data_IF_720584648920
#
_entry.id   IF_720584648920
#
_cell.length_a   1.000
_cell.length_b   1.000
_cell.length_c   1.000
_cell.angle_alpha   90.00
_cell.angle_beta   90.00
_cell.angle_gamma   90.00
#
_symmetry.space_group_name_H-M   'P 1'
#
loop_
_entity.id
_entity.type
_entity.pdbx_description
1 polymer ?
#
# COMPACT_ATOMS: atom_id res chain seq x y z
N UNK A 1 -5.36 -10.90 33.15
CA UNK A 1 -4.86 -10.41 32.43
C UNK A 1 -4.68 -10.20 31.81
N UNK A 2 -5.04 -10.70 31.81
CA UNK A 2 -4.79 -10.26 31.23
C UNK A 2 -4.99 -10.06 30.14
N UNK A 3 -4.82 -10.26 29.87
CA UNK A 3 -4.85 -10.03 29.44
C UNK A 3 -4.66 -9.67 28.48
N UNK A 4 -4.34 -10.14 27.82
CA UNK A 4 -4.59 -9.60 27.12
C UNK A 4 -4.49 -9.51 26.79
N UNK A 5 -4.71 -9.99 26.56
CA UNK A 5 -4.85 -9.32 25.76
C UNK A 5 -4.90 -9.13 24.87
N UNK A 6 -4.45 -8.61 24.54
CA UNK A 6 -4.42 -8.31 24.34
C UNK A 6 -4.68 -7.59 23.44
N UNK A 7 -4.36 -8.01 23.40
CA UNK A 7 -5.04 -7.05 22.20
C UNK A 7 -5.33 -6.28 22.27
N UNK A 8 -5.63 -5.90 22.60
CA UNK A 8 -5.79 -4.72 22.93
C UNK A 8 -5.31 -3.67 23.11
N UNK A 9 -5.64 -3.09 23.52
CA UNK A 9 -4.55 -2.14 23.94
C UNK A 9 -3.35 -2.07 23.05
N UNK A 10 -2.78 -2.88 22.61
CA UNK A 10 -1.45 -2.64 22.03
C UNK A 10 -0.78 -2.06 21.50
N UNK A 11 0.86 -1.87 21.39
CA UNK A 11 1.37 -0.71 20.41
C UNK A 11 0.79 -0.96 19.02
N UNK A 12 1.32 -0.41 17.90
CA UNK A 12 1.28 -1.13 16.89
C UNK A 12 2.62 -1.72 16.36
N UNK A 13 2.17 -2.73 16.00
CA UNK A 13 3.69 -3.43 15.58
C UNK A 13 4.45 -2.85 14.56
N UNK A 14 5.84 -3.46 14.44
CA UNK A 14 6.69 -2.82 13.35
C UNK A 14 5.88 -3.02 11.84
N UNK A 15 5.26 -3.44 11.48
CA UNK A 15 4.56 -4.09 10.26
C UNK A 15 3.50 -3.14 9.92
N UNK A 16 2.88 -2.67 11.33
CA UNK A 16 1.73 -1.49 11.18
C UNK A 16 2.34 -0.82 11.07
N UNK A 17 3.52 -0.08 11.72
CA UNK A 17 3.97 1.57 11.18
C UNK A 17 4.40 1.69 10.09
N UNK A 18 5.45 0.10 9.60
CA UNK A 18 5.62 0.71 8.16
C UNK A 18 4.81 0.51 6.85
N UNK A 19 3.55 -0.16 7.08
CA UNK A 19 2.15 0.40 6.55
C UNK A 19 1.28 1.62 6.36
N UNK A 20 1.72 2.19 7.25
CA UNK A 20 0.95 3.66 7.70
C UNK A 20 1.91 4.57 7.19
N UNK A 21 3.40 4.49 6.92
CA UNK A 21 4.25 5.30 6.25
C UNK A 21 3.87 5.07 4.69
N UNK A 22 4.13 3.80 4.74
CA UNK A 22 3.45 3.36 3.02
C UNK A 22 2.05 4.18 2.54
N UNK A 23 0.95 3.84 3.13
CA UNK A 23 -0.31 4.47 3.12
C UNK A 23 -0.13 6.06 2.85
N UNK A 24 0.43 6.78 3.33
CA UNK A 24 0.80 7.84 3.64
C UNK A 24 1.34 8.67 2.60
N UNK A 25 2.46 7.93 1.91
CA UNK A 25 3.26 8.00 1.19
C UNK A 25 2.57 7.77 -0.74
N UNK A 26 2.19 6.32 -0.06
CA UNK A 26 0.79 6.29 -1.59
C UNK A 26 -0.14 7.28 -1.84
N UNK A 27 -0.86 7.62 -0.66
CA UNK A 27 -1.90 8.72 -0.97
C UNK A 27 -1.51 10.09 -1.46
N UNK A 28 -0.07 10.70 -1.05
CA UNK A 28 0.25 11.98 -1.70
C UNK A 28 1.08 11.18 -2.89
N UNK A 29 0.96 10.52 -3.38
CA UNK A 29 1.84 10.09 -4.80
C UNK A 29 0.58 10.24 -5.63
N UNK A 30 -0.77 9.44 -5.00
CA UNK A 30 -1.42 9.37 -6.03
C UNK A 30 -2.39 10.41 -6.41
N UNK A 31 -1.98 11.56 -5.58
CA UNK A 31 -2.61 13.11 -5.77
C UNK A 31 -1.93 13.82 -7.03
N UNK A 32 -1.41 13.03 -7.58
CA UNK A 32 -0.82 13.73 -8.90
C UNK A 32 -1.40 13.22 -10.26
N UNK A 33 -2.51 11.80 -9.92
CA UNK A 33 -3.01 10.77 -10.91
C UNK A 33 -4.61 10.98 -10.89
N UNK A 34 -5.15 10.74 -11.85
CA UNK A 34 -6.58 10.50 -11.91
C UNK A 34 -7.08 9.42 -11.06
N UNK A 35 -7.71 9.54 -10.13
CA UNK A 35 -8.90 8.51 -9.76
C UNK A 35 -8.97 7.52 -10.08
N UNK A 36 -8.58 6.49 -9.13
CA UNK A 36 -8.98 4.92 -9.76
C UNK A 36 -10.01 4.59 -10.55
N UNK A 37 -10.79 4.06 -11.38
CA UNK A 37 -12.13 3.93 -12.12
C UNK A 37 -12.88 3.22 -10.79
N UNK A 38 -13.75 3.56 -10.70
CA UNK A 38 -14.98 3.56 -9.77
C UNK A 38 -15.41 1.95 -9.77
N UNK A 39 -15.31 0.92 -11.17
CA UNK A 39 -15.45 0.18 -11.22
C UNK A 39 -14.64 -1.33 -10.15
N UNK A 40 -13.45 -0.54 -10.74
CA UNK A 40 -12.01 -1.09 -10.32
C UNK A 40 -12.28 -0.89 -8.63
N UNK A 41 -12.31 -0.31 -7.83
CA UNK A 41 -12.59 0.31 -6.51
C UNK A 41 -13.29 -0.90 -5.51
N UNK A 42 -14.03 -1.58 -6.16
CA UNK A 42 -14.32 -2.64 -5.47
C UNK A 42 -13.94 -3.91 -5.56
N UNK A 43 -12.72 -4.23 -6.16
CA UNK A 43 -11.41 -5.03 -6.33
C UNK A 43 -9.97 -4.53 -5.49
N UNK A 44 -10.58 -3.27 -5.35
CA UNK A 44 -9.14 -3.29 -4.83
C UNK A 44 -8.48 -3.76 -3.90
N UNK A 45 -7.68 -4.27 -3.68
CA UNK A 45 -6.85 -5.18 -2.87
C UNK A 45 -5.44 -5.02 -2.32
N UNK A 46 -5.01 -4.85 -1.12
CA UNK A 46 -3.58 -4.75 -0.25
C UNK A 46 -2.91 -5.95 -0.52
N UNK A 47 -2.03 -6.07 -0.94
CA UNK A 47 -0.75 -7.13 -0.75
C UNK A 47 0.15 -6.84 -0.23
N UNK A 48 0.72 -7.55 0.87
CA UNK A 48 2.25 -7.35 1.52
C UNK A 48 3.25 -8.11 1.16
N UNK A 49 4.44 -7.72 0.54
CA UNK A 49 5.75 -8.66 0.63
C UNK A 49 6.92 -8.01 1.35
N UNK A 50 7.76 -9.12 1.51
CA UNK A 50 9.08 -9.45 2.01
C UNK A 50 10.48 -9.29 1.45
N UNK A 51 10.89 -8.47 1.24
CA UNK A 51 12.86 -8.17 0.32
C UNK A 51 13.69 -7.86 0.91
N UNK A 52 14.24 -8.55 2.25
CA UNK A 52 15.20 -8.35 2.74
C UNK A 52 14.86 -7.50 4.05
N UNK A 53 14.90 -6.14 3.69
CA UNK A 53 15.06 -4.72 4.98
C UNK A 53 13.59 -4.37 4.67
N UNK A 54 13.27 -4.72 3.57
CA UNK A 54 11.82 -3.86 2.97
C UNK A 54 10.90 -4.41 3.29
N UNK A 55 9.48 -3.92 3.14
CA UNK A 55 8.54 -4.46 3.24
C UNK A 55 7.67 -3.32 1.63
N UNK A 56 7.15 -4.24 0.77
CA UNK A 56 6.59 -4.26 -0.06
C UNK A 56 5.06 -4.09 0.20
N UNK A 57 4.31 -2.65 0.04
CA UNK A 57 2.98 -2.60 -0.08
C UNK A 57 2.22 -2.67 -1.15
N UNK A 58 1.76 -2.98 -1.93
CA UNK A 58 1.06 -3.14 -3.67
C UNK A 58 -0.32 -2.99 -3.11
N UNK A 59 -1.03 -1.75 -3.59
CA UNK A 59 -2.75 -1.51 -4.58
C UNK A 59 -2.57 -2.52 -5.47
N UNK A 60 -3.63 -3.49 -5.72
CA UNK A 60 -3.99 -3.74 -6.95
C UNK A 60 -5.36 -4.36 -6.82
N UNK A 61 -5.75 -4.20 -8.38
CA UNK A 61 -6.60 -4.69 -8.48
C UNK A 61 -6.98 -6.64 -9.07
N UNK A 62 -7.62 -7.10 -7.91
CA UNK A 62 -7.76 -8.71 -7.97
C UNK A 62 -8.51 -8.79 -9.63
N UNK A 63 -8.45 -9.57 -9.66
CA UNK A 63 -9.19 -10.40 -10.78
C UNK A 63 -9.33 -12.12 -10.72
N UNK A 64 -10.01 -12.71 -11.58
CA UNK A 64 -10.23 -13.92 -11.22
C UNK A 64 -8.61 -14.65 -12.10
N UNK A 65 -8.35 -14.31 -12.58
CA UNK A 65 -6.38 -15.10 -12.91
C UNK A 65 -5.60 -14.07 -12.12
N UNK A 66 -4.93 -14.60 -11.21
CA UNK A 66 -4.06 -14.03 -10.71
C UNK A 66 -3.06 -13.10 -11.61
N UNK A 67 -2.63 -13.75 -12.66
CA UNK A 67 -1.90 -13.23 -13.78
C UNK A 67 -2.32 -12.08 -14.47
N UNK A 68 -3.64 -11.49 -14.28
CA UNK A 68 -4.33 -10.38 -14.88
C UNK A 68 -4.64 -9.18 -13.62
N UNK A 69 -4.15 -9.25 -12.52
CA UNK A 69 -4.22 -8.70 -11.59
C UNK A 69 -3.66 -7.15 -12.26
N UNK A 70 -3.82 -5.89 -12.14
CA UNK A 70 -3.53 -4.73 -12.43
C UNK A 70 -2.90 -3.97 -10.99
N UNK A 71 -1.48 -3.85 -11.26
CA UNK A 71 -0.88 -3.32 -10.14
C UNK A 71 -1.29 -1.62 -10.06
N UNK A 72 -1.76 -1.36 -9.10
CA UNK A 72 -2.03 0.05 -9.31
C UNK A 72 -1.26 1.32 -8.71
N UNK A 73 -0.51 0.95 -7.19
CA UNK A 73 0.86 1.09 -6.63
C UNK A 73 1.48 0.15 -5.84
N UNK A 74 3.04 0.62 -5.60
CA UNK A 74 3.85 -0.17 -4.88
C UNK A 74 4.69 0.75 -4.05
N UNK A 75 4.60 0.73 -2.84
CA UNK A 75 5.47 1.34 -2.00
C UNK A 75 5.99 0.69 -0.99
N UNK A 76 7.50 0.55 -1.27
CA UNK A 76 8.55 0.12 -0.93
C UNK A 76 9.35 0.98 0.52
N UNK A 77 9.05 0.26 1.54
CA UNK A 77 9.59 0.57 2.74
C UNK A 77 10.40 0.10 3.58
N UNK A 78 11.66 0.83 3.69
CA UNK A 78 12.76 0.10 4.36
C UNK A 78 12.48 -0.13 6.31
N UNK A 79 12.43 -1.28 6.45
CA UNK A 79 12.55 -1.36 7.89
C UNK A 79 13.39 -0.39 9.02
N UNK A 80 14.65 -0.47 8.44
CA UNK A 80 15.26 0.47 9.44
C UNK A 80 16.05 2.03 9.37
N UNK A 81 15.40 2.12 7.51
CA UNK A 81 15.40 3.37 8.20
C UNK A 81 13.93 4.45 8.07
N UNK A 82 13.33 3.51 7.69
CA UNK A 82 11.62 4.32 7.37
C UNK A 82 11.74 4.81 6.33
N UNK A 83 12.75 4.77 4.92
CA UNK A 83 12.91 5.63 3.90
C UNK A 83 11.55 4.78 3.21
N UNK A 84 10.89 5.67 2.44
CA UNK A 84 9.87 4.71 1.54
C UNK A 84 9.99 5.71 0.17
N UNK A 85 9.74 4.81 -0.82
CA UNK A 85 9.33 5.16 -2.59
C UNK A 85 8.16 4.66 -2.94
N UNK A 86 7.64 5.26 -3.47
CA UNK A 86 6.42 5.39 -4.04
C UNK A 86 6.36 4.84 -6.01
N UNK A 87 6.12 4.06 -6.05
CA UNK A 87 5.80 3.90 -8.05
C UNK A 87 3.99 3.71 -8.41
N UNK A 88 3.95 4.52 -9.06
CA UNK A 88 2.10 4.50 -9.76
C UNK A 88 2.56 3.86 -10.89
N UNK A 89 1.25 3.17 -11.05
CA UNK A 89 1.29 2.12 -12.29
C UNK A 89 -0.37 1.97 -12.91
N UNK A 90 -0.38 2.04 -14.12
CA UNK A 90 -1.47 2.11 -14.76
C UNK A 90 -2.68 2.99 -14.54
N UNK A 91 -1.92 4.23 -14.30
CA UNK A 91 -3.58 5.11 -14.03
C UNK A 91 -2.79 6.54 -14.53
N UNK A 92 -3.36 7.56 -15.48
CA UNK A 92 -3.01 8.10 -16.08
C UNK A 92 -2.82 9.60 -14.89
N UNK A 93 -1.67 10.57 -15.34
CA UNK A 93 -1.05 11.86 -14.74
C UNK A 93 -2.16 12.68 -15.01
N UNK A 94 -2.74 13.23 -13.28
CA UNK A 94 -3.62 14.42 -14.03
C UNK A 94 -2.83 15.47 -15.00
N UNK A 95 -3.40 16.25 -15.68
CA UNK A 95 -2.88 17.28 -16.64
C UNK A 95 -3.18 18.40 -15.71
N UNK A 96 -2.17 19.20 -16.05
CA UNK A 96 -1.71 20.24 -14.56
C UNK A 96 -1.80 21.50 -15.82
N UNK A 97 -2.41 22.24 -16.46
CA UNK A 97 -2.53 23.17 -17.24
C UNK A 97 -2.00 24.70 -16.76
#
# INVERSE_FOLDING_TARGET
>A
MMVRVKGLTTAPTELDELQEIARVATRAALEEYERVPAEWEKNLTLGTFFDGEDRIFELYIACEQPSDAVVISSARVNRRTKSVSVVISNLEKKIVS
#
